data_IF_037005672724
#
_entry.id   IF_037005672724
#
_cell.length_a   1.000
_cell.length_b   1.000
_cell.length_c   1.000
_cell.angle_alpha   90.00
_cell.angle_beta   90.00
_cell.angle_gamma   90.00
#
_symmetry.space_group_name_H-M   'P 1'
#
loop_
_entity.id
_entity.type
_entity.pdbx_description
1 polymer ?
#
# COMPACT_ATOMS: atom_id res chain seq x y z
N UNK A 1 -14.37 5.12 18.92
CA UNK A 1 -13.23 4.64 19.18
C UNK A 1 -12.51 3.76 19.75
N UNK A 2 -12.97 2.73 20.49
CA UNK A 2 -12.65 1.23 21.08
C UNK A 2 -12.47 0.86 19.87
N UNK A 3 -13.04 0.29 18.61
CA UNK A 3 -12.67 -0.86 18.03
C UNK A 3 -11.57 -0.28 16.92
N UNK A 4 -11.02 0.79 17.18
CA UNK A 4 -9.86 1.82 15.88
C UNK A 4 -8.97 1.31 17.21
N UNK A 5 -8.63 1.40 18.46
CA UNK A 5 -8.11 0.96 19.15
C UNK A 5 -7.02 0.07 18.91
N UNK A 6 -8.68 -0.92 19.33
CA UNK A 6 -8.05 -2.60 18.74
C UNK A 6 -7.85 -2.70 17.81
N UNK A 7 -8.15 -2.60 16.32
CA UNK A 7 -7.47 -2.93 15.04
C UNK A 7 -5.90 -2.26 14.99
N UNK A 8 -5.54 -1.22 15.76
CA UNK A 8 -4.18 -0.82 15.30
C UNK A 8 -3.63 -1.54 16.34
N UNK A 9 -3.66 -1.86 17.61
CA UNK A 9 -3.49 -3.00 18.63
C UNK A 9 -3.14 -4.09 18.49
N UNK A 10 -4.10 -4.79 17.59
CA UNK A 10 -3.49 -6.16 17.20
C UNK A 10 -2.55 -5.92 15.88
N UNK A 11 -3.21 -5.31 14.63
CA UNK A 11 -2.84 -5.14 13.23
C UNK A 11 -0.78 -5.01 13.21
N UNK A 12 -0.59 -3.73 14.40
CA UNK A 12 0.48 -3.34 14.33
C UNK A 12 1.89 -4.88 14.81
N UNK A 13 0.67 -5.17 16.00
CA UNK A 13 2.13 -6.45 16.24
C UNK A 13 2.13 -7.86 15.29
N UNK A 14 0.80 -8.34 14.76
CA UNK A 14 1.16 -8.89 13.91
C UNK A 14 2.02 -9.01 12.72
N UNK A 15 1.62 -7.19 12.02
CA UNK A 15 2.53 -7.36 10.91
C UNK A 15 4.16 -7.21 11.46
N UNK A 16 4.73 -7.26 12.60
CA UNK A 16 5.53 -6.63 13.46
C UNK A 16 6.37 -8.19 13.45
N UNK A 17 5.43 -9.55 13.71
CA UNK A 17 6.11 -10.44 13.71
C UNK A 17 5.88 -10.88 12.39
N UNK A 18 4.99 -10.67 11.91
CA UNK A 18 5.43 -11.29 9.86
C UNK A 18 6.43 -10.73 9.51
N UNK A 19 7.11 -9.76 9.71
CA UNK A 19 8.24 -8.77 9.16
C UNK A 19 9.64 -9.48 9.37
N UNK A 20 9.57 -9.49 10.97
CA UNK A 20 10.82 -9.80 11.49
C UNK A 20 11.20 -11.00 12.47
N UNK A 21 10.14 -11.89 13.09
CA UNK A 21 10.27 -12.78 13.57
C UNK A 21 9.59 -14.17 12.46
N UNK A 22 8.74 -13.91 11.37
CA UNK A 22 8.40 -15.59 11.13
C UNK A 22 9.69 -15.43 9.59
N UNK A 23 9.40 -16.65 9.46
CA UNK A 23 10.41 -17.00 8.08
C UNK A 23 10.17 -16.09 6.71
N UNK A 24 10.84 -16.07 6.16
CA UNK A 24 11.03 -15.16 4.83
C UNK A 24 9.14 -15.44 3.90
N UNK A 25 9.01 -16.29 3.63
CA UNK A 25 7.94 -17.19 2.65
C UNK A 25 6.39 -16.23 3.14
N UNK A 26 6.21 -15.81 4.01
CA UNK A 26 5.12 -15.53 5.15
C UNK A 26 5.06 -13.89 4.94
N UNK A 27 5.82 -13.35 4.49
CA UNK A 27 6.07 -11.40 3.86
C UNK A 27 5.11 -11.67 2.78
N UNK A 28 5.72 -12.66 1.87
CA UNK A 28 4.87 -12.48 0.59
C UNK A 28 3.67 -13.13 0.61
N UNK A 29 3.24 -13.88 1.75
CA UNK A 29 2.00 -14.15 1.87
C UNK A 29 0.96 -13.76 2.16
N UNK A 30 1.71 -12.77 3.37
CA UNK A 30 1.22 -11.96 3.92
C UNK A 30 0.04 -10.72 2.98
N UNK A 31 1.10 -10.21 2.32
CA UNK A 31 1.16 -9.14 1.40
C UNK A 31 0.10 -10.14 -0.24
N UNK A 32 0.41 -10.98 -0.26
CA UNK A 32 -0.29 -11.62 -1.32
C UNK A 32 -1.98 -11.33 -1.00
N UNK A 33 -2.67 -11.80 0.35
CA UNK A 33 -3.86 -11.71 0.76
C UNK A 33 -4.44 -10.11 1.07
N UNK A 34 -3.39 -9.40 1.28
CA UNK A 34 -4.10 -8.15 1.36
C UNK A 34 -3.76 -7.26 0.14
N UNK A 35 -3.28 -8.03 -1.35
CA UNK A 35 -3.20 -7.46 -2.43
C UNK A 35 -4.84 -8.31 -2.88
N UNK A 36 -4.97 -9.02 -2.35
CA UNK A 36 -6.19 -9.84 -3.02
C UNK A 36 -7.27 -9.21 -2.50
N UNK A 37 -7.26 -8.88 -1.36
CA UNK A 37 -8.30 -8.56 -0.92
C UNK A 37 -8.89 -7.02 -1.31
N UNK A 38 -7.56 -6.30 -1.10
CA UNK A 38 -7.71 -4.73 -1.68
C UNK A 38 -7.93 -4.79 -3.19
N UNK A 39 -7.41 -5.39 -4.34
CA UNK A 39 -8.23 -5.76 -5.74
C UNK A 39 -9.00 -5.73 -5.52
N UNK A 40 -9.88 -7.06 -4.76
CA UNK A 40 -11.19 -7.35 -4.58
C UNK A 40 -12.63 -6.26 -4.48
N UNK A 41 -12.05 -5.71 -3.03
CA UNK A 41 -13.07 -3.65 -2.73
C UNK A 41 -12.27 -3.22 -3.82
N UNK A 42 -11.29 -2.65 -4.90
CA UNK A 42 -11.56 -1.70 -5.99
C UNK A 42 -12.70 -2.60 -6.81
N UNK A 43 -12.40 -3.45 -7.24
CA UNK A 43 -13.63 -4.33 -8.20
C UNK A 43 -14.98 -4.17 -7.70
N UNK A 44 -15.10 -3.95 -6.89
CA UNK A 44 -16.08 -3.98 -6.26
C UNK A 44 -16.98 -2.40 -5.72
N UNK A 45 -15.76 -1.55 -6.04
CA UNK A 45 -16.09 -0.02 -5.77
C UNK A 45 -16.43 0.40 -7.41
N UNK A 46 -15.43 -0.28 -8.20
CA UNK A 46 -16.03 0.29 -9.84
C UNK A 46 -17.65 -0.58 -9.96
N UNK A 47 -18.00 -0.69 -9.25
CA UNK A 47 -18.81 -1.77 -9.63
C UNK A 47 -18.98 -2.88 -10.68
N UNK A 48 -18.26 -4.13 -10.59
CA UNK A 48 -17.48 -4.88 -11.21
C UNK A 48 -18.73 -6.27 -10.54
N UNK A 49 -19.24 -6.13 -11.11
CA UNK A 49 -20.53 -6.82 -10.69
C UNK A 49 -20.70 -8.90 -11.89
N UNK A 50 -19.42 -8.81 -12.48
CA UNK A 50 -18.93 -10.45 -12.36
C UNK A 50 -18.24 -11.10 -11.85
N UNK A 51 -18.59 -12.08 -11.14
CA UNK A 51 -18.03 -12.74 -10.03
C UNK A 51 -16.40 -13.88 -10.82
N UNK A 52 -16.86 -14.06 -11.92
CA UNK A 52 -15.62 -14.82 -12.03
C UNK A 52 -14.56 -14.03 -12.86
N UNK A 53 -14.44 -12.65 -13.32
CA UNK A 53 -13.28 -12.22 -13.66
C UNK A 53 -12.82 -11.30 -12.51
N UNK A 54 -13.64 -11.30 -11.52
CA UNK A 54 -13.31 -10.77 -10.03
C UNK A 54 -12.52 -11.71 -9.62
N UNK A 55 -12.99 -12.89 -9.66
CA UNK A 55 -11.56 -14.00 -8.96
C UNK A 55 -10.85 -14.03 -9.91
N UNK A 56 -10.28 -14.03 -11.07
CA UNK A 56 -9.09 -14.23 -12.05
C UNK A 56 -8.44 -13.17 -11.76
N UNK A 57 -8.92 -11.88 -11.74
CA UNK A 57 -8.29 -10.49 -10.84
C UNK A 57 -7.98 -10.60 -9.18
N UNK A 58 -8.21 -11.21 -8.96
CA UNK A 58 -8.03 -11.62 -7.29
C UNK A 58 -7.38 -13.02 -7.33
N UNK A 59 -7.12 -13.79 -7.99
CA UNK A 59 -6.07 -14.75 -8.10
C UNK A 59 -4.77 -14.36 -8.92
N UNK A 60 -4.49 -13.39 -9.68
CA UNK A 60 -3.67 -12.86 -10.43
C UNK A 60 -2.96 -11.66 -9.40
N UNK A 61 -3.66 -11.05 -8.32
CA UNK A 61 -3.14 -10.27 -7.46
C UNK A 61 -2.37 -10.66 -6.00
N UNK A 62 -2.80 -12.22 -6.28
CA UNK A 62 -2.40 -13.18 -4.86
C UNK A 62 -1.17 -14.02 -5.41
N UNK A 63 -0.92 -13.62 -6.95
CA UNK A 63 0.67 -14.35 -7.44
C UNK A 63 1.14 -13.48 -7.67
N UNK A 64 1.31 -12.44 -7.54
CA UNK A 64 1.90 -11.27 -8.00
C UNK A 64 3.60 -10.91 -6.78
N UNK A 65 2.85 -11.07 -5.72
CA UNK A 65 3.99 -10.85 -4.42
C UNK A 65 5.10 -12.93 -4.57
N UNK A 66 4.69 -12.97 -5.01
CA UNK A 66 5.02 -14.47 -4.88
C UNK A 66 6.22 -14.46 -6.14
N UNK A 67 5.55 -14.03 -7.28
CA UNK A 67 6.24 -14.02 -8.25
C UNK A 67 7.77 -12.82 -8.36
N UNK A 68 7.54 -11.79 -7.63
CA UNK A 68 8.48 -11.25 -6.97
C UNK A 68 9.17 -11.51 -6.12
N UNK A 69 8.48 -12.35 -5.04
CA UNK A 69 9.43 -13.28 -4.47
C UNK A 69 10.32 -13.96 -4.83
N UNK A 70 10.11 -14.54 -5.88
CA UNK A 70 10.89 -15.89 -6.66
C UNK A 70 11.99 -15.10 -7.45
N UNK A 71 12.33 -13.69 -7.49
CA UNK A 71 13.21 -12.69 -8.41
C UNK A 71 12.71 -12.25 -9.53
N UNK A 72 10.77 -12.11 -9.68
CA UNK A 72 10.32 -11.91 -10.63
C UNK A 72 11.12 -12.60 -12.37
N UNK A 73 10.51 -13.81 -12.31
CA UNK A 73 10.84 -14.69 -13.97
C UNK A 73 10.24 -14.47 -15.04
N UNK A 74 10.94 -13.76 -16.00
CA UNK A 74 10.42 -12.74 -17.06
C UNK A 74 9.34 -13.73 -17.65
N UNK A 75 9.80 -15.08 -18.11
CA UNK A 75 9.25 -16.16 -18.88
C UNK A 75 7.87 -16.44 -18.07
N UNK A 76 8.34 -16.87 -16.56
CA UNK A 76 6.35 -17.40 -15.93
C UNK A 76 5.69 -15.69 -15.42
N UNK A 77 6.20 -14.73 -15.56
CA UNK A 77 5.39 -13.23 -15.61
C UNK A 77 4.80 -13.14 -16.65
N UNK A 78 5.05 -13.56 -17.83
CA UNK A 78 4.56 -13.11 -19.41
C UNK A 78 3.92 -14.35 -19.47
N UNK A 79 3.96 -15.46 -18.97
CA UNK A 79 2.73 -16.89 -19.41
C UNK A 79 1.76 -16.54 -18.26
N UNK A 80 1.95 -15.58 -17.09
CA UNK A 80 0.71 -15.76 -16.22
C UNK A 80 0.04 -14.77 -16.46
N UNK A 81 0.55 -13.77 -17.13
CA UNK A 81 0.01 -12.46 -17.69
C UNK A 81 -0.83 -13.27 -19.18
N UNK A 82 -0.19 -13.86 -19.88
CA UNK A 82 -1.19 -14.44 -20.97
C UNK A 82 -2.42 -15.01 -20.35
N UNK A 83 -1.90 -16.04 -19.30
CA UNK A 83 -3.14 -16.77 -18.86
C UNK A 83 -4.74 -16.00 -18.37
N UNK A 84 -4.13 -14.78 -17.77
CA UNK A 84 -4.64 -14.33 -16.88
C UNK A 84 -5.58 -13.50 -18.20
N UNK A 85 -5.04 -12.86 -19.13
CA UNK A 85 -5.87 -12.04 -20.14
C UNK A 85 -6.65 -13.04 -20.88
N UNK A 86 -6.10 -13.89 -21.37
CA UNK A 86 -7.02 -14.89 -22.40
C UNK A 86 -8.57 -15.27 -21.39
N UNK A 87 -7.89 -15.73 -19.85
CA UNK A 87 -9.09 -16.08 -19.12
C UNK A 87 -10.41 -15.16 -19.10
N UNK A 88 -10.03 -13.51 -18.72
CA UNK A 88 -10.27 -12.42 -18.32
C UNK A 88 -11.26 -11.74 -19.85
N UNK A 89 -10.79 -12.12 -20.90
CA UNK A 89 -11.72 -12.02 -22.53
C UNK A 89 -12.18 -13.36 -22.80
N UNK A 90 -11.72 -14.46 -22.63
CA UNK A 90 -13.03 -15.89 -22.71
C UNK A 90 -14.14 -15.15 -22.04
N UNK A 91 -13.82 -14.68 -20.31
CA UNK A 91 -14.99 -14.66 -19.80
C UNK A 91 -15.91 -13.04 -20.24
N UNK A 92 -15.22 -12.28 -20.66
CA UNK A 92 -15.84 -11.23 -21.54
C UNK A 92 -16.77 -11.25 -22.95
N UNK A 93 -16.21 -12.45 -23.09
CA UNK A 93 -16.75 -12.63 -24.81
C UNK A 93 -18.20 -13.95 -24.44
N UNK A 94 -17.61 -14.73 -23.26
CA UNK A 94 -19.16 -15.37 -22.89
C UNK A 94 -20.40 -14.61 -22.37
N UNK A 95 -20.05 -13.15 -21.79
CA UNK A 95 -20.76 -12.22 -21.24
C UNK A 95 -21.88 -11.72 -22.38
N UNK A 96 -21.53 -11.74 -23.66
CA UNK A 96 -22.39 -11.38 -24.93
C UNK A 96 -22.21 -9.75 -24.18
N UNK A 97 -21.06 -9.15 -24.07
CA UNK A 97 -20.38 -7.38 -23.80
C UNK A 97 -21.29 -7.17 -22.73
N UNK A 98 -21.91 -8.14 -21.50
CA UNK A 98 -22.65 -7.54 -20.38
C UNK A 98 -21.29 -6.98 -19.31
N UNK A 99 -19.59 -7.13 -19.62
CA UNK A 99 -18.83 -6.61 -19.17
C UNK A 99 -18.39 -5.65 -19.96
N UNK A 100 -18.28 -4.12 -19.83
CA UNK A 100 -17.73 -3.12 -20.26
C UNK A 100 -15.89 -3.60 -20.12
N UNK A 101 -15.47 -2.75 -21.40
CA UNK A 101 -13.67 -3.00 -21.73
C UNK A 101 -13.29 -2.13 -20.31
N UNK A 102 -13.98 -0.97 -20.18
CA UNK A 102 -13.98 0.42 -18.95
C UNK A 102 -13.68 -0.49 -17.64
N UNK A 103 -14.26 -1.70 -17.40
CA UNK A 103 -14.32 -1.78 -16.34
C UNK A 103 -12.88 -3.28 -16.71
N UNK A 104 -13.02 -4.06 -17.55
CA UNK A 104 -11.95 -4.74 -17.45
C UNK A 104 -10.00 -4.33 -17.35
N UNK A 105 -10.38 -3.14 -17.93
CA UNK A 105 -9.27 -2.04 -17.91
C UNK A 105 -9.05 -1.61 -16.28
N UNK A 106 -9.82 -1.78 -15.89
CA UNK A 106 -9.65 -1.02 -14.20
C UNK A 106 -9.37 -2.01 -13.43
N UNK A 107 -9.50 -3.49 -13.80
CA UNK A 107 -9.85 -4.10 -13.11
C UNK A 107 -7.88 -5.13 -13.19
N UNK A 108 -7.50 -5.09 -14.18
CA UNK A 108 -6.25 -5.11 -14.66
C UNK A 108 -5.19 -3.92 -14.16
N UNK A 109 -5.53 -2.58 -14.12
CA UNK A 109 -4.88 -1.74 -13.45
C UNK A 109 -4.55 -1.98 -12.08
N UNK A 110 -5.94 -1.66 -11.47
CA UNK A 110 -6.05 -2.28 -9.68
C UNK A 110 -4.98 -3.19 -9.83
N UNK A 111 -5.54 -4.60 -9.95
CA UNK A 111 -4.56 -5.61 -9.23
C UNK A 111 -3.10 -5.37 -9.68
N UNK A 112 -2.65 -5.10 -10.92
CA UNK A 112 -1.38 -4.63 -11.02
C UNK A 112 -0.54 -3.49 -9.88
N UNK A 113 -1.26 -2.25 -9.53
CA UNK A 113 -0.94 -1.31 -9.10
C UNK A 113 -0.75 -1.29 -7.82
N UNK A 114 -2.30 -2.39 -7.08
CA UNK A 114 -2.32 -2.51 -5.92
C UNK A 114 -1.10 -3.69 -5.36
N UNK A 115 -1.15 -5.40 -6.21
CA UNK A 115 -0.24 -6.24 -5.96
C UNK A 115 1.69 -5.57 -6.22
N UNK A 116 1.51 -4.52 -7.39
CA UNK A 116 3.23 -5.24 -7.64
C UNK A 116 3.76 -3.85 -6.85
N UNK A 117 3.04 -2.89 -6.26
CA UNK A 117 3.44 -1.53 -5.30
C UNK A 117 3.65 -2.34 -3.94
N UNK A 118 2.51 -3.02 -3.50
CA UNK A 118 2.66 -3.54 -2.12
C UNK A 118 3.65 -4.32 -1.91
N UNK A 119 4.38 -5.44 -3.29
CA UNK A 119 5.12 -6.39 -3.36
C UNK A 119 6.32 -5.41 -2.96
N UNK A 120 6.64 -4.08 -3.17
CA UNK A 120 7.83 -3.66 -2.90
C UNK A 120 8.23 -3.61 -1.31
N UNK A 121 7.59 -3.97 -0.18
CA UNK A 121 7.80 -4.53 0.91
C UNK A 121 8.69 -5.84 0.52
N UNK A 122 7.63 -6.75 -0.15
CA UNK A 122 8.78 -7.93 -0.40
C UNK A 122 10.12 -8.10 -1.06
N UNK A 123 10.29 -7.07 -1.48
CA UNK A 123 11.93 -6.31 -2.34
C UNK A 123 12.46 -5.70 -1.31
N UNK A 124 12.05 -4.84 -0.86
CA UNK A 124 13.04 -4.45 0.93
C UNK A 124 13.43 -5.45 1.61
N UNK A 125 12.21 -6.50 1.66
CA UNK A 125 12.72 -7.99 2.87
C UNK A 125 14.05 -8.74 2.09
N UNK A 126 14.54 -8.66 1.13
CA UNK A 126 15.23 -9.23 0.10
C UNK A 126 16.86 -8.74 -0.18
N UNK A 127 16.59 -7.13 0.11
CA UNK A 127 17.73 -5.95 0.44
C UNK A 127 19.00 -6.82 1.32
N UNK A 128 20.08 -6.88 1.35
CA UNK A 128 21.25 -7.17 2.58
C UNK A 128 21.02 -6.44 3.52
N UNK A 129 20.25 -5.48 3.56
CA UNK A 129 19.91 -4.31 4.88
C UNK A 129 18.25 -5.11 5.32
N UNK A 130 17.78 -6.08 5.05
CA UNK A 130 16.51 -6.06 4.64
C UNK A 130 16.33 -5.56 6.24
N UNK A 131 16.60 -6.23 7.69
CA UNK A 131 15.78 -5.53 8.90
C UNK A 131 16.25 -4.09 9.34
N UNK A 132 17.17 -3.36 8.39
CA UNK A 132 17.33 -1.93 8.94
C UNK A 132 16.11 -0.93 8.12
N UNK A 133 15.49 -1.67 7.26
CA UNK A 133 14.76 -1.00 6.36
C UNK A 133 13.24 -1.58 6.06
N UNK A 134 12.75 -2.90 6.16
CA UNK A 134 11.65 -3.54 5.65
C UNK A 134 10.52 -3.08 6.44
N UNK A 135 10.28 -2.30 7.72
CA UNK A 135 9.24 -1.44 8.67
C UNK A 135 9.15 -0.71 8.12
N UNK A 136 10.03 0.00 7.47
CA UNK A 136 9.62 1.78 7.10
C UNK A 136 8.57 1.88 5.77
N UNK A 137 8.42 1.18 4.91
CA UNK A 137 7.51 1.35 3.62
C UNK A 137 5.98 1.01 5.08
N UNK A 138 5.72 0.56 5.44
CA UNK A 138 4.50 0.77 6.36
C UNK A 138 4.55 1.78 7.39
N UNK A 139 5.66 1.77 8.64
CA UNK A 139 5.55 2.83 9.22
C UNK A 139 5.36 4.13 8.90
N UNK A 140 5.91 4.99 7.68
CA UNK A 140 6.10 5.88 7.38
C UNK A 140 4.64 6.18 6.81
N UNK A 141 3.63 5.65 5.95
CA UNK A 141 2.82 6.03 5.61
C UNK A 141 1.95 6.63 6.78
N UNK A 142 1.44 5.34 7.63
CA UNK A 142 0.71 5.83 8.79
C UNK A 142 1.16 6.71 9.90
N UNK A 143 2.57 6.82 9.93
CA UNK A 143 2.69 7.63 11.05
C UNK A 143 2.76 9.14 10.59
N UNK A 144 2.85 9.59 8.74
CA UNK A 144 2.63 10.85 8.22
C UNK A 144 1.53 11.26 8.36
N UNK A 145 0.22 10.25 8.31
CA UNK A 145 -1.04 10.36 7.92
C UNK A 145 -1.41 10.67 9.48
N UNK A 146 -0.87 10.22 10.54
CA UNK A 146 -1.22 10.77 11.92
C UNK A 146 -1.00 12.18 12.36
N UNK A 147 0.45 11.77 11.98
CA UNK A 147 1.04 13.28 12.04
C UNK A 147 0.33 14.67 11.22
N UNK A 148 -0.45 14.48 10.38
CA UNK A 148 -0.84 15.33 8.93
C UNK A 148 -2.21 15.50 9.61
N UNK A 149 -2.83 14.49 10.44
CA UNK A 149 -4.41 14.76 11.08
C UNK A 149 -4.27 15.42 12.53
N UNK A 150 -3.14 15.64 13.40
CA UNK A 150 -3.25 16.17 14.68
C UNK A 150 -3.01 17.28 14.44
N UNK A 151 -2.06 17.64 13.39
CA UNK A 151 -1.40 19.19 13.06
C UNK A 151 -2.35 19.65 12.36
N UNK A 152 -3.21 19.33 11.61
CA UNK A 152 -4.66 19.28 11.27
C UNK A 152 -5.45 20.03 11.94
N UNK A 153 -5.97 19.07 12.78
CA UNK A 153 -6.41 19.74 13.85
C UNK A 153 -6.25 20.88 14.58
N UNK A 154 -4.95 20.97 14.96
CA UNK A 154 -4.54 21.90 15.58
C UNK A 154 -4.28 23.19 15.17
N UNK A 155 -3.75 23.08 13.89
CA UNK A 155 -2.91 24.21 13.18
C UNK A 155 -3.50 24.17 12.12
N UNK A 156 -4.21 23.67 11.27
CA UNK A 156 -5.29 23.43 9.93
C UNK A 156 -6.05 24.81 9.63
N UNK A 157 -5.99 26.21 9.03
CA UNK A 157 -6.30 26.78 8.60
C UNK A 157 -6.93 27.18 6.92
N UNK A 158 -6.12 26.24 5.95
CA UNK A 158 -6.00 26.75 4.91
C UNK A 158 -6.51 24.99 4.24
N UNK A 159 -7.63 24.85 3.21
CA UNK A 159 -7.99 23.58 3.25
C UNK A 159 -6.85 23.66 1.64
N UNK A 160 -6.52 22.08 1.51
CA UNK A 160 -5.47 21.95 0.52
C UNK A 160 -6.16 20.93 -0.37
N UNK A 161 -7.33 20.35 -0.59
CA UNK A 161 -7.70 19.78 -1.69
C UNK A 161 -9.77 19.90 -1.07
N UNK A 162 -10.20 20.97 -1.34
CA UNK A 162 -11.78 21.16 -1.03
C UNK A 162 -12.46 19.66 -0.90
N UNK A 163 -12.33 19.81 -2.77
CA UNK A 163 -13.77 18.54 -3.45
C UNK A 163 -13.26 17.02 -3.51
N UNK A 164 -11.47 16.81 -3.00
CA UNK A 164 -11.60 15.86 -2.89
C UNK A 164 -11.58 14.74 -0.98
N UNK A 165 -10.84 15.69 -0.22
CA UNK A 165 -11.02 15.19 1.24
C UNK A 165 -11.17 16.89 1.44
N UNK A 166 -12.19 17.00 2.13
CA UNK A 166 -12.29 18.58 2.72
C UNK A 166 -11.61 18.82 4.24
N UNK A 167 -11.05 17.85 5.07
CA UNK A 167 -10.41 17.74 6.13
C UNK A 167 -9.01 17.78 5.63
N UNK A 168 -8.62 17.34 4.97
CA UNK A 168 -6.67 17.96 4.53
C UNK A 168 -6.60 19.43 4.44
N UNK A 169 -5.41 19.60 5.41
CA UNK A 169 -4.86 21.14 5.23
C UNK A 169 -3.56 20.80 4.88
N UNK A 170 -3.09 22.00 4.42
CA UNK A 170 -1.82 22.76 3.85
C UNK A 170 -0.99 22.60 5.49
N UNK A 171 -1.39 22.89 6.37
CA UNK A 171 -0.32 22.74 7.63
C UNK A 171 -0.38 21.73 8.77
N UNK A 172 -1.84 20.77 8.37
CA UNK A 172 -1.27 19.25 8.45
C UNK A 172 -0.58 18.45 7.36
N UNK A 173 -0.46 18.64 6.09
CA UNK A 173 0.93 18.18 5.38
C UNK A 173 1.98 18.10 5.61
N UNK A 174 2.15 19.61 5.95
CA UNK A 174 3.24 20.24 6.33
C UNK A 174 3.87 19.27 7.54
N UNK A 175 2.98 19.32 8.87
CA UNK A 175 3.04 18.73 10.08
C UNK A 175 3.60 17.31 9.96
N UNK A 176 2.38 16.27 8.73
CA UNK A 176 2.76 14.70 8.33
C UNK A 176 4.22 14.63 8.16
N UNK A 177 4.81 15.77 7.24
CA UNK A 177 5.90 15.39 6.78
C UNK A 177 6.98 15.71 7.93
N UNK A 178 7.40 16.96 8.42
CA UNK A 178 7.56 16.61 9.65
C UNK A 178 7.75 15.34 10.59
N UNK A 179 6.95 15.11 11.22
CA UNK A 179 6.42 13.70 11.69
C UNK A 179 7.33 12.27 10.82
N UNK A 180 6.90 12.59 9.85
CA UNK A 180 7.46 11.43 8.79
C UNK A 180 8.92 11.33 9.10
N UNK A 181 9.73 12.96 8.76
CA UNK A 181 11.48 12.45 8.97
C UNK A 181 11.92 12.70 10.30
N UNK A 182 10.96 13.15 11.41
CA UNK A 182 11.04 12.69 13.02
C UNK A 182 11.41 11.55 13.11
N UNK A 183 10.16 10.87 13.37
CA UNK A 183 9.71 9.20 12.89
C UNK A 183 10.80 8.40 12.33
N UNK A 184 11.41 9.10 11.37
CA UNK A 184 12.51 7.86 10.26
C UNK A 184 13.51 7.76 11.33
N UNK A 185 14.18 9.24 11.71
CA UNK A 185 15.11 9.44 12.55
C UNK A 185 14.98 8.81 13.33
N UNK A 186 14.30 8.97 14.67
CA UNK A 186 14.08 8.07 15.43
C UNK A 186 13.92 6.63 15.59
N UNK A 187 13.05 6.11 14.23
CA UNK A 187 13.42 4.26 13.53
C UNK A 187 14.93 4.14 14.00
N UNK A 188 15.70 4.88 13.03
CA UNK A 188 17.49 4.88 13.05
C UNK A 188 17.93 4.56 14.07
N UNK A 189 18.04 5.83 14.90
CA UNK A 189 18.41 5.81 16.30
C UNK A 189 17.84 4.15 17.50
N UNK A 190 16.67 4.09 17.39
CA UNK A 190 16.47 2.74 17.79
C UNK A 190 16.89 1.52 17.27
N UNK A 191 17.13 1.01 15.78
CA UNK A 191 17.30 0.06 15.76
C UNK A 191 18.99 0.27 15.73
N UNK A 192 19.90 1.35 15.24
CA UNK A 192 21.18 0.93 15.47
C UNK A 192 21.77 0.61 16.89
N UNK A 193 20.68 0.96 18.06
CA UNK A 193 20.98 0.84 19.45
C UNK A 193 20.37 -0.53 19.86
N UNK A 194 19.66 -1.50 18.94
CA UNK A 194 19.39 -2.60 19.27
C UNK A 194 20.04 -3.26 18.16
N UNK A 195 20.67 -3.38 17.59
CA UNK A 195 21.03 -4.06 16.30
C UNK A 195 22.54 -3.70 15.96
N UNK A 196 22.74 -2.61 16.82
CA UNK A 196 24.24 -2.26 16.80
C UNK A 196 25.37 -2.33 15.04
N UNK A 197 24.17 -1.87 14.08
CA UNK A 197 24.04 -1.79 12.74
C UNK A 197 24.56 0.04 12.42
N UNK A 198 25.10 0.41 11.61
CA UNK A 198 25.48 1.82 11.50
C UNK A 198 24.02 1.97 10.50
N UNK A 199 23.84 3.05 10.62
CA UNK A 199 22.52 4.04 10.23
C UNK A 199 22.85 5.25 9.46
N UNK A 200 22.55 5.56 8.32
CA UNK A 200 22.68 6.82 7.73
C UNK A 200 21.46 7.46 7.77
N UNK A 201 21.56 8.29 8.92
CA UNK A 201 20.51 9.48 9.60
C UNK A 201 19.96 10.32 8.38
N UNK A 202 21.22 10.94 7.36
CA UNK A 202 20.99 11.56 6.23
C UNK A 202 19.94 11.10 5.45
N UNK A 203 20.02 9.62 5.05
CA UNK A 203 19.63 8.98 4.37
C UNK A 203 17.47 8.75 4.82
N UNK A 204 17.99 8.63 6.08
CA UNK A 204 16.64 8.30 7.04
C UNK A 204 15.84 10.05 6.76
N UNK A 205 16.36 11.00 6.56
CA UNK A 205 15.46 12.07 6.61
C UNK A 205 15.64 11.97 5.25
N UNK A 206 15.81 11.73 4.00
CA UNK A 206 15.31 11.79 2.40
C UNK A 206 13.96 11.08 2.57
N UNK A 207 14.42 9.63 3.24
CA UNK A 207 12.95 8.75 3.30
C UNK A 207 11.52 9.04 3.86
N UNK A 208 12.11 9.90 5.15
CA UNK A 208 11.05 10.89 5.90
C UNK A 208 10.36 12.18 4.89
N UNK A 209 11.36 12.46 4.28
CA UNK A 209 10.91 13.66 3.01
C UNK A 209 9.97 13.34 1.82
N UNK A 210 10.20 12.39 1.39
CA UNK A 210 9.91 11.74 -0.27
C UNK A 210 8.72 10.50 0.14
N UNK A 211 8.76 9.91 0.91
CA UNK A 211 7.81 9.14 1.88
C UNK A 211 6.80 9.37 2.24
N UNK A 212 7.11 10.70 2.55
CA UNK A 212 6.17 11.76 3.61
C UNK A 212 5.26 12.16 2.39
N UNK A 213 5.44 12.94 1.32
CA UNK A 213 5.16 13.48 0.20
C UNK A 213 4.48 12.28 -0.89
N UNK A 214 4.75 11.16 -0.92
CA UNK A 214 4.22 10.11 -2.15
C UNK A 214 3.03 9.16 -1.09
N UNK A 215 3.11 9.54 0.50
CA UNK A 215 2.38 9.30 1.80
C UNK A 215 1.00 10.04 1.22
N UNK A 216 1.50 11.14 1.10
CA UNK A 216 -0.61 12.39 0.95
C UNK A 216 -0.53 12.22 -0.80
N UNK A 217 0.30 11.89 -1.42
CA UNK A 217 -0.56 11.78 -2.72
C UNK A 217 -1.09 10.20 -2.89
N UNK A 218 -0.69 9.06 -2.39
CA UNK A 218 -1.24 8.20 -2.55
C UNK A 218 -2.31 7.97 -1.90
N UNK A 219 -2.82 8.95 -0.29
CA UNK A 219 -4.03 8.94 0.26
C UNK A 219 -4.75 9.77 -0.79
N UNK A 220 -4.53 10.55 -1.50
CA UNK A 220 -5.53 11.37 -2.52
C UNK A 220 -5.54 10.52 -3.48
N UNK A 221 -4.53 10.02 -3.89
CA UNK A 221 -5.33 9.14 -5.27
C UNK A 221 -6.57 8.31 -5.09
N UNK A 222 -6.11 7.49 -3.93
CA UNK A 222 -7.03 6.60 -3.42
C UNK A 222 -8.95 7.51 -3.18
N UNK A 223 -8.48 8.47 -2.50
CA UNK A 223 -9.52 9.47 -2.00
C UNK A 223 -10.57 9.93 -3.59
N UNK A 224 -9.52 10.32 -4.76
CA UNK A 224 -10.06 10.36 -6.24
C UNK A 224 -10.87 9.35 -6.68
N UNK A 225 -10.24 8.30 -6.50
CA UNK A 225 -11.03 6.85 -6.88
C UNK A 225 -12.70 6.91 -6.24
N UNK A 226 -12.17 6.90 -4.98
CA UNK A 226 -13.54 6.98 -3.89
C UNK A 226 -14.38 7.74 -4.44
N UNK A 227 -14.10 9.32 -4.53
CA UNK A 227 -15.31 10.04 -4.61
C UNK A 227 -15.85 10.01 -6.27
N UNK A 228 -14.95 10.19 -7.23
CA UNK A 228 -15.24 9.55 -8.12
C UNK A 228 -16.66 8.66 -8.24
N UNK A 229 -16.46 7.43 -7.81
CA UNK A 229 -17.53 6.30 -7.32
C UNK A 229 -18.55 6.40 -6.51
N UNK A 230 -18.33 8.01 -6.25
CA UNK A 230 -19.63 8.32 -4.93
C UNK A 230 -19.52 7.45 -3.54
N UNK A 231 -18.17 6.72 -3.12
CA UNK A 231 -18.40 5.94 -1.95
C UNK A 231 -17.42 6.84 -0.97
N UNK A 232 -17.44 6.56 0.14
CA UNK A 232 -16.45 6.78 1.45
C UNK A 232 -15.24 5.61 1.69
N UNK A 233 -15.62 4.58 1.56
CA UNK A 233 -14.96 3.98 1.82
C UNK A 233 -14.67 2.13 0.45
N UNK A 234 -13.81 1.78 0.56
CA UNK A 234 -13.80 0.69 -0.49
C UNK A 234 -14.48 -0.66 -0.17
N UNK A 235 -14.69 -1.09 1.67
CA UNK A 235 -14.99 -2.08 2.16
C UNK A 235 -15.08 -1.72 3.80
N UNK A 236 -15.90 -2.71 4.35
CA UNK A 236 -16.48 -2.60 5.25
C UNK A 236 -15.57 -4.07 6.65
N UNK A 237 -14.38 -4.53 6.19
CA UNK A 237 -13.81 -5.48 6.80
C UNK A 237 -13.41 -4.96 8.13
N UNK A 238 -13.08 -3.96 8.28
CA UNK A 238 -12.63 -3.58 9.45
C UNK A 238 -13.49 -2.54 10.24
N UNK A 239 -14.28 -2.95 11.20
CA UNK A 239 -15.63 -2.25 11.27
C UNK A 239 -14.63 -0.68 12.05
N UNK A 240 -15.52 0.06 11.42
CA UNK A 240 -15.52 1.82 11.70
C UNK A 240 -13.99 1.86 10.80
N UNK A 241 -13.35 0.99 10.66
CA UNK A 241 -11.73 1.35 9.80
C UNK A 241 -12.25 1.81 8.24
N UNK A 242 -13.16 1.25 7.67
CA UNK A 242 -13.19 0.72 6.20
C UNK A 242 -12.53 -0.52 6.29
N UNK A 243 -12.24 -1.01 4.45
CA UNK A 243 -11.39 -1.58 4.02
C UNK A 243 -10.03 -1.86 4.76
N UNK A 244 -9.58 -2.93 3.70
CA UNK A 244 -8.01 -3.70 3.75
C UNK A 244 -7.35 -1.91 2.82
N UNK A 245 -8.30 -2.28 1.85
CA UNK A 245 -7.77 -0.87 0.67
C UNK A 245 -7.67 0.45 1.18
N UNK A 246 -8.98 1.00 2.27
CA UNK A 246 -8.72 2.09 2.85
C UNK A 246 -7.30 2.05 3.83
N UNK A 247 -6.85 1.38 4.17
CA UNK A 247 -5.68 1.16 5.38
C UNK A 247 -4.28 1.37 4.55
N UNK A 248 -4.45 0.46 3.54
CA UNK A 248 -2.86 0.15 2.92
C UNK A 248 -2.98 1.11 1.42
N UNK A 249 -4.09 2.14 1.40
CA UNK A 249 -3.70 3.15 0.23
C UNK A 249 -2.78 4.03 0.36
N UNK A 250 -2.18 4.71 0.94
CA UNK A 250 -0.86 5.39 1.58
C UNK A 250 0.76 4.32 0.64
N UNK A 251 0.51 2.92 1.54
CA UNK A 251 1.24 2.21 1.89
C UNK A 251 2.04 1.95 0.03
N UNK A 252 0.59 1.95 -0.58
CA UNK A 252 0.62 1.29 -2.00
C UNK A 252 1.48 1.65 -2.82
N UNK A 253 1.56 3.29 -2.45
CA UNK A 253 2.52 4.82 -2.97
C UNK A 253 3.67 4.42 -2.49
N UNK A 254 3.91 4.39 -1.49
CA UNK A 254 5.33 4.57 -0.67
C UNK A 254 6.03 3.59 -0.81
N UNK A 255 5.76 2.54 -0.81
CA UNK A 255 6.21 1.00 -0.81
C UNK A 255 7.54 1.03 -1.56
N UNK A 256 6.73 1.07 -3.04
CA UNK A 256 8.02 1.65 -4.00
C UNK A 256 9.00 2.22 -4.18
N UNK A 257 8.85 3.53 -3.68
CA UNK A 257 9.62 4.63 -3.96
C UNK A 257 10.53 4.43 -2.50
N UNK A 258 10.15 3.77 -1.00
CA UNK A 258 11.05 3.33 -0.19
C UNK A 258 11.98 2.12 -0.73
N UNK A 259 11.65 1.15 -1.28
CA UNK A 259 12.37 0.32 -2.33
C UNK A 259 13.35 1.17 -3.24
N UNK A 260 12.94 1.89 -3.98
CA UNK A 260 13.47 2.55 -4.44
C UNK A 260 15.06 3.40 -4.07
N UNK A 261 14.55 3.91 -2.93
CA UNK A 261 15.65 4.60 -2.28
C UNK A 261 16.65 3.63 -1.68
N UNK A 262 16.54 2.75 -1.25
CA UNK A 262 16.89 1.55 -0.41
C UNK A 262 17.76 0.93 -1.45
N UNK A 263 17.22 0.67 -2.95
CA UNK A 263 18.53 0.24 -3.82
C UNK A 263 19.50 1.59 -4.18
N UNK A 264 19.22 2.78 -4.01
CA UNK A 264 19.93 3.90 -4.70
C UNK A 264 21.37 3.93 -3.16
N UNK A 265 20.67 4.09 -1.93
CA UNK A 265 21.52 4.77 -1.31
C UNK A 265 22.23 3.54 -0.32
N UNK A 266 21.86 2.51 -0.88
CA UNK A 266 22.82 1.64 0.29
C UNK A 266 24.02 1.33 -1.05
N UNK A 267 23.75 1.33 -2.20
CA UNK A 267 25.09 0.85 -3.09
C UNK A 267 25.81 2.54 -3.40
#
# INVERSE_FOLDING_TARGET
>A
MKNRILVACVGVPIILVVLFVLPAPVTPALIAVLSAIGTYEALHAIGMNHPRISLYTAIIALAIPFWVYFGEPRRIGLLVLLIYLLAVFAEAFASHLRVKIDKVGAGFFFAFVISYCLSSVVRVGALELRTSYIFLPILLPFVVDAGAMISGIFLGKHQMVPHLSPKKTWEGSIGGLITGVVIAIVYGIVFHFITKVEVNYYFLAVYGILGGVITEVGDLAFSYVKRNRKIKDFGHIFPGHGGVLDRFDSVIFTAPIIYFLSVLLIH
#
